data_IF_677662954346
#
_entry.id   IF_677662954346
#
_cell.length_a   1.000
_cell.length_b   1.000
_cell.length_c   1.000
_cell.angle_alpha   90.00
_cell.angle_beta   90.00
_cell.angle_gamma   90.00
#
_symmetry.space_group_name_H-M   'P 1'
#
loop_
_entity.id
_entity.type
_entity.pdbx_description
1 polymer ?
#
# COMPACT_ATOMS: atom_id res chain seq x y z
N UNK A 1 41.53 -5.83 4.63
CA UNK A 1 40.02 -5.61 4.43
C UNK A 1 39.82 -4.94 2.90
N UNK A 2 39.07 -5.58 2.01
CA UNK A 2 39.07 -5.16 0.72
C UNK A 2 37.66 -4.07 1.20
N UNK A 3 37.55 -3.28 0.63
CA UNK A 3 36.23 -2.42 0.31
C UNK A 3 35.44 -2.78 -0.12
N UNK A 4 34.28 -2.98 0.36
CA UNK A 4 32.53 -3.70 -0.65
C UNK A 4 32.77 -2.39 -1.81
N UNK A 5 33.00 -2.26 -2.73
CA UNK A 5 32.92 -1.83 -3.63
C UNK A 5 31.54 -1.40 -4.01
N UNK A 6 30.70 -0.06 -3.62
CA UNK A 6 29.30 0.00 -3.59
C UNK A 6 28.96 0.14 -5.13
N UNK A 7 28.57 -0.98 -5.78
CA UNK A 7 28.24 0.16 -7.35
C UNK A 7 27.19 0.98 -7.02
N UNK A 8 27.77 1.93 -7.76
CA UNK A 8 26.93 3.13 -8.07
C UNK A 8 25.41 2.25 -9.01
N UNK A 9 24.40 3.31 -8.22
CA UNK A 9 22.79 2.76 -9.54
C UNK A 9 22.97 3.03 -11.02
N UNK A 10 23.81 4.12 -10.96
CA UNK A 10 23.58 4.14 -12.48
C UNK A 10 25.14 3.50 -13.25
N UNK A 11 25.33 2.43 -12.87
CA UNK A 11 26.30 1.30 -13.55
C UNK A 11 25.44 0.20 -13.96
N UNK A 12 24.06 0.31 -13.39
CA UNK A 12 23.14 -1.05 -13.93
C UNK A 12 22.41 -0.53 -15.04
N UNK A 13 22.21 0.91 -15.58
CA UNK A 13 20.48 0.87 -16.12
C UNK A 13 21.59 1.14 -17.82
N UNK A 14 21.64 0.87 -18.65
CA UNK A 14 21.89 1.46 -20.07
C UNK A 14 21.15 2.71 -20.24
N UNK A 15 21.36 3.78 -20.70
CA UNK A 15 20.76 5.16 -21.40
C UNK A 15 20.23 5.07 -22.57
N UNK A 16 20.64 3.54 -23.40
CA UNK A 16 20.17 3.36 -24.55
C UNK A 16 18.93 3.19 -25.02
N UNK A 17 18.56 2.34 -23.93
CA UNK A 17 17.47 1.88 -24.30
C UNK A 17 16.42 2.15 -23.84
N UNK A 18 15.03 2.55 -24.63
CA UNK A 18 13.89 3.23 -25.08
C UNK A 18 12.58 2.78 -24.76
N UNK A 19 11.61 3.47 -24.14
CA UNK A 19 10.80 3.19 -24.08
C UNK A 19 10.01 2.86 -25.48
N UNK A 20 9.21 1.61 -26.04
CA UNK A 20 8.56 1.72 -26.86
C UNK A 20 7.34 1.69 -27.17
N UNK A 21 6.41 1.51 -26.12
CA UNK A 21 4.61 1.54 -25.86
C UNK A 21 4.63 1.51 -24.12
N UNK A 22 3.79 2.59 -23.94
CA UNK A 22 2.79 2.15 -22.68
C UNK A 22 1.45 1.61 -22.75
N UNK A 23 0.98 0.94 -22.39
CA UNK A 23 -0.40 0.09 -22.45
C UNK A 23 -0.94 0.23 -21.20
N UNK A 24 -2.46 0.73 -20.62
CA UNK A 24 -2.65 0.63 -19.85
C UNK A 24 -3.86 -1.25 -20.18
N UNK A 25 -3.91 -1.66 -18.59
CA UNK A 25 -4.38 -2.52 -18.17
C UNK A 25 -5.45 -2.74 -17.18
N UNK A 26 -6.65 -3.08 -17.37
CA UNK A 26 -7.72 -3.49 -15.99
C UNK A 26 -8.15 -4.54 -16.08
N UNK A 27 -7.60 -5.34 -15.11
CA UNK A 27 -8.13 -6.34 -14.28
C UNK A 27 -8.96 -6.40 -13.91
N UNK A 28 -10.12 -7.43 -13.60
CA UNK A 28 -11.56 -7.48 -12.29
C UNK A 28 -10.93 -9.04 -12.04
N UNK A 29 -11.18 -8.79 -10.33
CA UNK A 29 -10.53 -10.56 -9.91
C UNK A 29 -11.81 -10.27 -8.53
N UNK A 30 -11.82 -11.68 -8.20
CA UNK A 30 -12.94 -12.18 -7.20
C UNK A 30 -12.22 -11.38 -5.80
N UNK A 31 -12.71 -10.39 -5.15
CA UNK A 31 -12.49 -10.36 -3.48
C UNK A 31 -13.28 -10.46 -2.93
N UNK A 32 -13.47 -11.75 -2.89
CA UNK A 32 -14.25 -12.47 -1.52
C UNK A 32 -13.95 -12.45 -0.27
N UNK A 33 -14.56 -11.62 0.53
CA UNK A 33 -14.38 -12.17 1.86
C UNK A 33 -16.36 -11.32 1.99
N UNK A 34 -17.12 -12.28 2.04
CA UNK A 34 -18.59 -11.87 3.02
C UNK A 34 -18.86 -11.84 4.32
N UNK A 35 -17.74 -11.97 4.93
CA UNK A 35 -17.69 -11.13 6.28
C UNK A 35 -17.09 -9.69 6.25
N UNK A 36 -16.49 -9.25 5.09
CA UNK A 36 -15.45 -7.89 5.25
C UNK A 36 -17.34 -7.13 4.92
N UNK A 37 -17.69 -6.23 5.64
CA UNK A 37 -18.13 -5.39 5.96
C UNK A 37 -18.09 -4.29 4.17
N UNK A 38 -16.99 -3.49 4.08
CA UNK A 38 -16.58 -3.02 3.24
C UNK A 38 -16.84 -3.53 1.96
N UNK A 39 -16.36 -4.84 1.84
CA UNK A 39 -16.02 -5.14 0.61
C UNK A 39 -17.93 -5.82 -0.05
N UNK A 40 -18.84 -6.12 1.09
CA UNK A 40 -20.55 -6.18 1.13
C UNK A 40 -20.80 -4.98 0.47
N UNK A 41 -20.41 -3.73 1.13
CA UNK A 41 -21.05 -2.62 0.64
C UNK A 41 -20.34 -1.51 -0.92
N UNK A 42 -19.65 -2.06 -0.42
CA UNK A 42 -18.54 -1.10 -1.67
C UNK A 42 -18.32 -1.56 -2.82
N UNK A 43 -18.08 -3.63 -2.88
CA UNK A 43 -18.07 -4.37 -3.64
C UNK A 43 -18.69 -5.03 -4.03
N UNK A 44 -20.56 -4.90 -4.21
CA UNK A 44 -21.68 -6.12 -3.99
C UNK A 44 -21.69 -7.31 -4.65
N UNK A 45 -20.69 -7.06 -5.57
CA UNK A 45 -20.35 -8.36 -6.67
C UNK A 45 -19.58 -9.05 -6.36
N UNK A 46 -18.67 -8.37 -5.22
CA UNK A 46 -17.49 -9.40 -4.57
C UNK A 46 -16.32 -9.32 -5.46
N UNK A 47 -15.99 -8.39 -6.58
CA UNK A 47 -15.02 -8.38 -7.63
C UNK A 47 -14.12 -7.07 -7.37
N UNK A 48 -13.47 -7.53 -7.72
CA UNK A 48 -12.49 -5.78 -7.21
C UNK A 48 -11.33 -5.65 -8.58
N UNK A 49 -11.45 -3.98 -9.34
CA UNK A 49 -10.57 -3.65 -10.28
C UNK A 49 -9.48 -3.53 -9.79
N UNK A 50 -8.16 -3.96 -10.18
CA UNK A 50 -7.01 -3.51 -10.66
C UNK A 50 -6.72 -2.73 -12.12
N UNK A 51 -5.82 -1.82 -11.76
CA UNK A 51 -5.28 -0.97 -13.07
C UNK A 51 -3.69 -1.05 -13.07
N UNK A 52 -2.89 -1.65 -14.16
CA UNK A 52 -1.54 -1.80 -14.33
C UNK A 52 -1.45 -1.18 -15.59
N UNK A 53 -0.36 -0.40 -15.52
CA UNK A 53 0.34 -0.06 -16.61
C UNK A 53 2.16 -0.95 -17.37
N UNK A 54 1.84 -1.90 -18.65
CA UNK A 54 2.60 -2.35 -18.99
C UNK A 54 3.67 -1.07 -19.78
N UNK A 55 4.42 -1.39 -19.38
CA UNK A 55 5.65 -0.80 -20.31
C UNK A 55 6.48 -1.49 -21.04
N UNK A 56 6.83 -1.14 -22.12
CA UNK A 56 7.77 -2.45 -23.13
C UNK A 56 9.17 -1.45 -23.36
N UNK A 57 10.26 -2.06 -23.66
CA UNK A 57 11.28 -1.16 -23.88
C UNK A 57 11.67 -1.86 -25.65
N UNK A 58 12.32 -0.87 -26.26
CA UNK A 58 12.43 -1.03 -27.37
C UNK A 58 13.06 -2.47 -28.16
N UNK A 59 13.87 -3.61 -26.73
CA UNK A 59 14.54 -4.64 -26.75
C UNK A 59 13.45 -5.98 -26.73
N UNK A 60 12.27 -5.37 -26.55
CA UNK A 60 11.06 -6.13 -26.35
C UNK A 60 10.86 -6.39 -24.58
N UNK A 61 11.61 -5.68 -23.92
CA UNK A 61 11.57 -6.65 -22.62
C UNK A 61 10.55 -5.64 -21.98
N UNK A 62 9.56 -6.06 -21.30
CA UNK A 62 7.96 -5.40 -20.50
C UNK A 62 8.17 -5.50 -18.96
N UNK A 63 7.68 -4.52 -18.18
CA UNK A 63 7.43 -4.37 -16.66
C UNK A 63 6.18 -3.64 -16.70
N UNK A 64 5.76 -3.91 -15.06
CA UNK A 64 4.13 -4.08 -15.25
C UNK A 64 4.68 -2.88 -13.82
N UNK A 65 3.38 -1.93 -14.00
CA UNK A 65 3.26 -0.89 -12.15
C UNK A 65 2.10 -1.46 -12.18
N UNK A 66 1.04 -0.73 -10.68
CA UNK A 66 -0.18 -0.67 -10.95
C UNK A 66 -0.18 0.96 -10.24
N UNK A 67 -1.74 1.03 -10.58
CA UNK A 67 -1.81 2.45 -9.97
C UNK A 67 -3.35 2.69 -9.44
N UNK A 68 -3.39 2.61 -7.85
CA UNK A 68 -4.92 2.71 -7.38
C UNK A 68 -5.82 3.16 -7.37
N UNK A 69 -6.20 4.02 -8.16
CA UNK A 69 -6.75 5.18 -8.76
C UNK A 69 -7.91 4.28 -9.73
N UNK A 70 -7.15 2.87 -10.39
CA UNK A 70 -8.55 2.21 -10.94
C UNK A 70 -9.47 1.78 -10.33
N UNK A 71 -9.03 1.37 -9.19
CA UNK A 71 -9.77 0.74 -8.22
C UNK A 71 -11.53 1.43 -8.06
N UNK A 72 -11.25 3.08 -8.25
CA UNK A 72 -12.31 4.17 -8.10
C UNK A 72 -12.58 4.37 -9.36
N UNK A 73 -11.60 4.92 -9.99
CA UNK A 73 -11.92 5.66 -11.35
C UNK A 73 -10.86 5.08 -12.81
N UNK A 74 -11.30 3.51 -12.89
CA UNK A 74 -10.62 2.63 -13.83
C UNK A 74 -10.47 3.57 -15.44
N UNK A 75 -11.64 4.40 -15.47
CA UNK A 75 -11.76 4.91 -17.09
C UNK A 75 -10.74 6.55 -16.99
N UNK A 76 -10.95 7.10 -15.85
CA UNK A 76 -9.64 7.89 -15.81
C UNK A 76 -8.38 7.80 -15.42
N UNK A 77 -7.82 6.74 -15.45
CA UNK A 77 -6.36 5.76 -15.17
C UNK A 77 -6.07 5.08 -16.46
N UNK A 78 -7.14 5.04 -17.44
CA UNK A 78 -6.89 4.48 -18.94
C UNK A 78 -6.45 6.03 -19.39
N UNK A 79 -6.82 6.62 -19.56
CA UNK A 79 -7.60 8.17 -19.90
C UNK A 79 -5.97 9.32 -20.00
N UNK A 80 -5.72 8.99 -18.54
CA UNK A 80 -4.17 9.31 -17.90
C UNK A 80 -3.15 8.53 -18.82
N UNK A 81 -2.98 7.32 -19.06
CA UNK A 81 -1.78 6.74 -19.47
C UNK A 81 -1.78 6.82 -20.53
N UNK A 82 -3.21 7.06 -21.10
CA UNK A 82 -2.66 7.30 -22.62
C UNK A 82 -2.86 8.92 -23.40
N UNK A 83 -3.30 9.87 -22.06
CA UNK A 83 -2.52 11.15 -22.64
C UNK A 83 -0.93 10.74 -22.48
N UNK A 84 -0.32 10.67 -20.96
CA UNK A 84 1.48 10.02 -20.84
C UNK A 84 2.20 9.69 -21.90
N UNK A 85 1.51 8.98 -22.72
CA UNK A 85 2.31 7.66 -23.64
C UNK A 85 2.74 8.55 -24.95
N UNK A 86 2.18 9.23 -25.77
CA UNK A 86 3.11 10.09 -26.71
C UNK A 86 4.14 11.06 -26.10
N UNK A 87 4.35 11.15 -24.64
CA UNK A 87 5.69 12.22 -23.95
C UNK A 87 6.38 10.85 -23.84
N UNK A 88 6.16 10.12 -23.76
CA UNK A 88 7.34 8.81 -23.00
C UNK A 88 7.70 8.63 -24.01
N UNK A 89 7.15 7.71 -24.66
CA UNK A 89 7.20 6.75 -26.29
C UNK A 89 8.56 7.60 -26.59
N UNK A 90 9.85 6.83 -26.99
CA UNK A 90 10.85 7.00 -27.68
C UNK A 90 11.82 7.97 -26.82
N UNK A 91 11.68 7.96 -25.57
CA UNK A 91 12.74 8.71 -24.74
C UNK A 91 13.48 7.64 -23.60
N UNK A 92 14.19 7.37 -23.57
CA UNK A 92 15.80 6.68 -22.60
C UNK A 92 14.38 6.31 -21.33
N UNK A 93 14.74 4.61 -20.81
CA UNK A 93 14.45 4.54 -20.18
C UNK A 93 14.71 4.54 -18.91
N UNK A 94 16.29 4.56 -18.83
CA UNK A 94 16.86 4.54 -17.43
C UNK A 94 17.08 5.86 -16.88
N UNK A 95 17.11 7.04 -16.90
CA UNK A 95 16.56 8.65 -16.42
C UNK A 95 15.33 8.20 -15.54
N UNK A 96 14.93 7.41 -14.51
CA UNK A 96 13.85 6.98 -14.07
C UNK A 96 13.46 8.84 -13.24
N UNK A 97 14.67 9.43 -12.86
CA UNK A 97 13.89 10.56 -12.00
C UNK A 97 13.89 11.75 -13.10
N UNK A 98 14.43 11.86 -14.16
CA UNK A 98 13.91 12.46 -15.37
C UNK A 98 12.30 12.41 -16.06
N UNK A 99 12.58 10.46 -16.01
CA UNK A 99 10.83 10.18 -16.72
C UNK A 99 9.97 10.40 -15.79
N UNK A 100 10.06 10.32 -14.28
CA UNK A 100 9.07 11.04 -13.32
C UNK A 100 9.10 12.36 -13.35
N UNK A 101 10.10 13.58 -13.41
CA UNK A 101 9.99 15.11 -13.92
C UNK A 101 9.00 15.26 -14.85
N UNK A 102 9.54 14.69 -15.72
CA UNK A 102 8.54 14.76 -17.52
C UNK A 102 7.00 14.28 -16.73
N UNK A 103 6.74 13.20 -16.28
CA UNK A 103 5.16 13.45 -15.86
C UNK A 103 4.53 14.05 -15.40
N UNK A 104 5.63 14.37 -14.17
CA UNK A 104 4.87 15.60 -12.89
C UNK A 104 4.76 16.54 -13.82
N UNK A 105 5.55 17.21 -14.52
CA UNK A 105 5.40 18.47 -15.63
C UNK A 105 4.28 18.43 -16.29
N UNK A 106 4.29 17.28 -16.91
CA UNK A 106 3.17 16.81 -17.74
C UNK A 106 1.78 16.98 -17.20
N UNK A 107 1.61 16.26 -16.29
CA UNK A 107 0.54 16.61 -15.54
C UNK A 107 0.17 17.86 -14.29
N UNK A 108 0.94 18.57 -14.19
CA UNK A 108 1.43 19.72 -13.13
C UNK A 108 0.47 20.82 -13.23
N UNK A 109 -0.44 21.52 -14.39
CA UNK A 109 -0.96 22.04 -14.30
C UNK A 109 -2.40 21.68 -13.74
N UNK A 110 -2.93 20.61 -14.17
CA UNK A 110 -4.03 19.98 -13.90
C UNK A 110 -4.21 18.51 -12.95
N UNK A 111 -2.99 18.30 -12.21
CA UNK A 111 -2.93 17.04 -10.85
C UNK A 111 -1.66 17.27 -10.68
N UNK A 112 -1.71 18.74 -9.78
CA UNK A 112 -0.18 18.76 -9.09
C UNK A 112 -0.36 17.36 -7.81
N UNK A 113 -1.41 17.18 -7.31
CA UNK A 113 -1.72 16.00 -6.39
C UNK A 113 -2.61 15.09 -7.01
N UNK A 114 -3.21 13.93 -6.47
CA UNK A 114 -4.46 13.23 -6.61
C UNK A 114 -4.13 12.48 -8.29
N UNK A 115 -5.36 12.19 -8.80
CA UNK A 115 -5.39 11.31 -9.76
C UNK A 115 -4.41 11.09 -10.52
N UNK A 116 -3.76 11.86 -11.30
CA UNK A 116 -2.21 11.48 -11.81
C UNK A 116 -1.23 10.97 -11.27
N UNK A 117 -1.79 11.21 -10.00
CA UNK A 117 0.03 10.60 -9.61
C UNK A 117 0.08 9.40 -8.82
N UNK A 118 -1.11 8.49 -9.26
CA UNK A 118 -1.58 7.40 -9.22
C UNK A 118 -1.08 6.71 -10.38
N UNK A 119 -1.41 7.82 -11.60
CA UNK A 119 -0.92 7.00 -12.96
C UNK A 119 0.59 7.21 -13.01
N UNK A 120 1.30 7.74 -12.51
CA UNK A 120 3.02 8.37 -12.60
C UNK A 120 3.46 7.65 -12.00
N UNK A 121 3.05 6.53 -10.84
CA UNK A 121 3.23 5.78 -9.81
C UNK A 121 3.43 4.42 -10.45
N UNK A 122 1.93 3.99 -11.39
CA UNK A 122 2.32 2.77 -12.42
C UNK A 122 3.27 2.80 -13.28
N UNK A 123 3.48 3.94 -14.04
CA UNK A 123 4.36 4.08 -14.99
C UNK A 123 5.90 3.91 -14.48
N UNK A 124 6.16 4.71 -13.39
CA UNK A 124 7.75 4.49 -12.77
C UNK A 124 8.40 3.42 -11.87
N UNK A 125 7.04 2.61 -11.47
CA UNK A 125 6.88 1.18 -10.80
C UNK A 125 7.33 0.03 -12.25
N UNK A 126 6.49 0.40 -13.56
CA UNK A 126 6.63 0.10 -15.05
C UNK A 126 7.86 -0.41 -15.56
N UNK A 127 8.93 1.00 -15.22
CA UNK A 127 9.99 1.19 -16.07
C UNK A 127 10.88 0.66 -15.17
N UNK A 128 10.92 0.47 -13.77
CA UNK A 128 11.87 -0.13 -12.38
C UNK A 128 11.85 -1.81 -12.50
N UNK A 129 10.60 -2.13 -12.84
CA UNK A 129 10.48 -3.60 -13.35
C UNK A 129 11.00 -3.72 -14.51
N UNK A 130 11.19 -3.42 -15.82
CA UNK A 130 11.60 -3.50 -16.59
C UNK A 130 12.77 -3.99 -16.99
N UNK A 131 13.07 -1.92 -16.12
CA UNK A 131 14.75 -2.45 -16.46
C UNK A 131 15.51 -2.84 -15.27
N UNK A 132 15.04 -3.75 -14.50
CA UNK A 132 15.27 -4.95 -13.52
C UNK A 132 15.35 -6.31 -13.57
N UNK A 133 14.71 -6.57 -15.07
CA UNK A 133 14.58 -7.97 -15.57
C UNK A 133 15.18 -7.66 -17.02
N UNK A 134 15.29 -6.66 -17.45
CA UNK A 134 16.58 -6.30 -18.63
C UNK A 134 18.01 -6.24 -17.91
N UNK A 135 17.99 -6.25 -17.01
CA UNK A 135 19.41 -6.31 -15.99
C UNK A 135 19.41 -7.66 -15.45
N UNK A 136 18.67 -8.29 -15.33
CA UNK A 136 18.59 -9.56 -14.76
C UNK A 136 18.60 -9.48 -13.11
N UNK A 137 18.49 -8.37 -12.58
CA UNK A 137 18.01 -7.94 -10.97
C UNK A 137 16.72 -7.61 -10.22
N UNK A 138 16.62 -8.20 -9.30
CA UNK A 138 15.76 -7.64 -8.69
C UNK A 138 15.69 -6.09 -8.28
N UNK A 139 14.41 -5.61 -8.19
CA UNK A 139 14.01 -3.88 -8.52
C UNK A 139 14.77 -3.24 -7.17
N UNK A 140 14.99 -3.74 -5.98
CA UNK A 140 15.76 -3.34 -5.11
C UNK A 140 17.29 -2.86 -5.06
N UNK A 141 17.94 -3.81 -6.02
CA UNK A 141 19.28 -3.41 -6.79
C UNK A 141 19.14 -1.93 -7.51
N UNK A 142 18.14 -2.03 -8.48
CA UNK A 142 18.36 -0.85 -8.97
C UNK A 142 17.72 0.60 -8.56
N UNK A 143 17.12 0.45 -7.11
CA UNK A 143 16.73 1.20 -5.71
C UNK A 143 17.50 1.48 -5.05
N UNK A 144 18.96 1.16 -5.00
CA UNK A 144 20.08 1.19 -4.45
C UNK A 144 20.67 0.28 -3.41
N UNK A 145 20.31 -0.80 -4.14
CA UNK A 145 20.95 -2.20 -3.34
C UNK A 145 20.07 -2.34 -2.06
N UNK A 146 19.98 -3.74 -1.31
CA UNK A 146 18.99 -4.31 -0.48
C UNK A 146 19.84 -3.68 1.21
N UNK A 147 19.12 -3.02 1.52
CA UNK A 147 19.65 -2.85 2.63
C UNK A 147 19.21 -3.63 4.41
N UNK A 148 18.50 -4.65 3.63
CA UNK A 148 18.07 -5.38 5.10
C UNK A 148 17.79 -6.85 4.55
N UNK A 149 17.48 -7.88 4.96
CA UNK A 149 17.55 -9.68 4.55
C UNK A 149 16.02 -9.98 4.83
N UNK A 150 15.42 -9.27 5.65
CA UNK A 150 13.66 -9.46 5.87
C UNK A 150 13.09 -8.39 6.71
N UNK A 151 12.17 -8.25 6.34
CA UNK A 151 11.06 -7.23 7.10
C UNK A 151 10.04 -7.89 7.92
N UNK A 152 9.97 -7.69 9.27
CA UNK A 152 8.71 -8.03 9.78
C UNK A 152 7.09 -7.75 9.17
N UNK A 153 6.59 -8.40 9.14
CA UNK A 153 5.17 -7.99 9.25
C UNK A 153 4.23 -7.74 9.57
N UNK A 154 3.44 -6.99 9.57
CA UNK A 154 1.74 -6.76 10.57
C UNK A 154 0.87 -7.51 9.24
N UNK A 155 -0.17 -7.99 10.06
CA UNK A 155 -0.88 -8.52 8.73
C UNK A 155 -2.17 -7.40 8.85
N UNK A 156 -3.05 -6.88 7.97
CA UNK A 156 -4.06 -6.07 7.81
C UNK A 156 -5.39 -6.92 7.33
N UNK A 157 -6.62 -6.39 8.02
CA UNK A 157 -7.69 -7.08 7.23
C UNK A 157 -8.82 -6.47 8.59
N UNK A 158 -9.45 -7.67 9.36
CA UNK A 158 -10.26 -6.95 10.81
C UNK A 158 -11.31 -6.64 10.26
N UNK A 159 -11.88 -6.09 8.95
CA UNK A 159 -13.29 -5.84 8.78
C UNK A 159 -14.49 -6.84 8.81
N UNK A 160 -14.04 -7.57 9.98
CA UNK A 160 -14.84 -8.66 10.13
C UNK A 160 -16.08 -8.33 10.65
N UNK A 161 -17.37 -9.05 10.41
CA UNK A 161 -19.07 -8.79 10.99
C UNK A 161 -19.23 -9.39 11.97
N UNK A 162 -18.68 -10.45 12.12
CA UNK A 162 -18.85 -11.51 13.52
C UNK A 162 -18.12 -11.70 14.28
N UNK A 163 -17.58 -12.46 15.65
CA UNK A 163 -16.99 -13.06 16.13
C UNK A 163 -16.05 -14.01 16.01
N UNK A 164 -16.74 -14.88 15.09
CA UNK A 164 -16.73 -16.14 14.40
C UNK A 164 -15.42 -15.60 13.61
N UNK A 165 -15.54 -15.42 12.25
CA UNK A 165 -15.16 -14.50 11.52
C UNK A 165 -13.74 -14.23 12.00
N UNK A 166 -13.77 -12.86 13.03
CA UNK A 166 -12.61 -12.61 13.29
C UNK A 166 -11.70 -13.65 14.07
N UNK A 167 -12.21 -14.43 14.90
CA UNK A 167 -10.99 -15.41 15.46
C UNK A 167 -10.65 -16.37 14.71
N UNK A 168 -11.27 -16.49 12.94
CA UNK A 168 -10.80 -17.24 12.00
C UNK A 168 -9.39 -16.15 11.41
N UNK A 169 -9.43 -14.80 11.46
CA UNK A 169 -8.81 -14.09 10.85
C UNK A 169 -7.20 -14.18 11.97
N UNK A 170 -7.38 -13.97 12.93
CA UNK A 170 -6.37 -13.88 14.39
C UNK A 170 -5.90 -15.10 14.04
N UNK A 171 -6.79 -16.48 13.94
CA UNK A 171 -5.77 -18.03 13.75
C UNK A 171 -4.97 -18.13 12.61
N UNK A 172 -5.55 -17.64 11.59
CA UNK A 172 -4.80 -17.04 10.64
C UNK A 172 -3.65 -16.65 10.19
N UNK A 173 -3.57 -15.39 10.89
CA UNK A 173 -2.39 -14.50 11.31
C UNK A 173 -1.07 -15.45 12.03
N UNK A 174 -1.47 -15.57 13.49
CA UNK A 174 -0.85 -16.25 13.98
C UNK A 174 -0.11 -17.79 13.56
N UNK A 175 -1.04 -18.07 12.14
CA UNK A 175 -0.05 -19.06 11.70
C UNK A 175 0.90 -18.91 11.20
N UNK A 176 1.01 -17.73 10.51
CA UNK A 176 1.95 -17.01 10.03
C UNK A 176 3.27 -16.80 10.78
N UNK A 177 3.22 -16.78 12.28
CA UNK A 177 4.18 -16.28 12.83
C UNK A 177 3.98 -14.82 12.63
N UNK A 178 3.42 -13.96 12.41
CA UNK A 178 2.97 -12.58 12.83
C UNK A 178 2.54 -12.20 14.08
N UNK A 179 2.88 -11.41 14.56
CA UNK A 179 2.45 -11.19 16.22
C UNK A 179 2.09 -9.40 16.01
N UNK A 180 1.34 -9.18 14.80
CA UNK A 180 0.40 -7.89 15.04
C UNK A 180 -0.25 -7.89 13.45
N UNK A 181 -1.33 -7.62 14.05
CA UNK A 181 -2.64 -7.75 13.39
C UNK A 181 -3.63 -6.44 13.55
N UNK A 182 -3.61 -5.84 12.39
CA UNK A 182 -4.39 -4.56 12.35
C UNK A 182 -5.74 -4.81 11.59
N UNK A 183 -7.09 -4.23 12.59
CA UNK A 183 -8.17 -4.43 12.05
C UNK A 183 -8.98 -3.23 11.92
N UNK A 184 -9.81 -2.95 11.63
CA UNK A 184 -10.81 -2.17 10.98
C UNK A 184 -11.70 -1.48 12.24
N UNK A 185 -11.43 -0.55 13.06
CA UNK A 185 -12.75 0.13 13.85
C UNK A 185 -13.02 1.28 14.24
N UNK A 186 -13.84 1.24 13.96
CA UNK A 186 -14.43 3.02 13.62
C UNK A 186 -14.69 3.45 15.26
N UNK A 187 -14.81 5.06 15.48
CA UNK A 187 -15.22 5.83 16.33
C UNK A 187 -16.08 5.10 17.39
N UNK A 188 -16.73 4.73 17.05
CA UNK A 188 -17.99 4.24 17.49
C UNK A 188 -18.20 2.33 17.75
N UNK A 189 -16.99 1.62 17.43
CA UNK A 189 -16.71 0.89 17.39
C UNK A 189 -15.67 -0.14 18.59
N UNK A 190 -15.25 0.46 19.68
CA UNK A 190 -14.46 0.07 20.82
C UNK A 190 -14.82 -1.02 21.21
N UNK A 191 -15.85 -1.33 21.77
CA UNK A 191 -16.36 -2.86 21.81
C UNK A 191 -15.70 -4.08 21.02
N UNK A 192 -15.92 -3.82 19.70
CA UNK A 192 -15.01 -4.85 18.38
C UNK A 192 -13.50 -4.86 19.27
N UNK A 193 -13.20 -3.63 19.15
CA UNK A 193 -11.56 -3.02 19.59
C UNK A 193 -11.14 -3.97 21.10
N UNK A 194 -11.43 -3.45 21.83
CA UNK A 194 -11.77 -4.30 23.15
C UNK A 194 -11.45 -5.81 22.91
N UNK A 195 -12.82 -6.40 22.40
CA UNK A 195 -13.07 -8.24 21.90
C UNK A 195 -11.78 -8.24 21.43
N UNK A 196 -11.51 -7.98 20.16
CA UNK A 196 -10.23 -8.14 19.32
C UNK A 196 -9.32 -8.23 20.17
N UNK A 197 -8.33 -7.29 21.19
CA UNK A 197 -7.36 -7.28 21.93
C UNK A 197 -7.37 -8.47 22.87
N UNK A 198 -8.72 -8.77 23.66
CA UNK A 198 -8.42 -10.08 24.31
C UNK A 198 -8.36 -11.44 23.35
N UNK A 199 -8.83 -11.53 22.70
CA UNK A 199 -8.93 -12.71 21.73
C UNK A 199 -7.63 -12.89 21.01
N UNK A 200 -6.96 -12.04 20.74
CA UNK A 200 -5.76 -11.97 20.25
C UNK A 200 -4.27 -12.55 20.96
N UNK A 201 -5.22 -11.45 22.05
CA UNK A 201 -3.88 -11.50 22.60
C UNK A 201 -3.36 -13.30 23.39
N UNK A 202 -4.76 -13.78 22.75
CA UNK A 202 -4.86 -15.77 23.32
C UNK A 202 -3.49 -16.35 22.81
N UNK A 203 -3.21 -15.59 21.34
CA UNK A 203 -2.20 -16.27 20.60
C UNK A 203 -0.95 -15.41 20.18
N UNK A 204 -0.96 -14.51 21.23
CA UNK A 204 0.13 -13.72 21.39
C UNK A 204 0.16 -12.81 20.51
N UNK A 205 -0.79 -12.40 19.72
CA UNK A 205 -0.80 -11.53 19.22
C UNK A 205 -1.44 -9.99 19.05
N UNK A 206 -0.40 -8.89 19.10
CA UNK A 206 -1.33 -7.58 19.15
C UNK A 206 -1.83 -6.99 18.12
N UNK A 207 -2.77 -5.97 18.62
CA UNK A 207 -3.87 -5.00 17.65
C UNK A 207 -3.29 -3.93 17.59
N UNK A 208 -3.38 -3.14 16.16
CA UNK A 208 -3.24 -2.47 15.47
C UNK A 208 -4.99 -1.95 15.20
N UNK A 209 -5.18 -0.34 14.87
CA UNK A 209 -6.36 -0.31 15.03
C UNK A 209 -6.09 0.88 13.89
N UNK A 210 -6.92 0.47 12.52
CA UNK A 210 -6.99 1.45 11.75
C UNK A 210 -8.73 2.51 11.85
N UNK A 211 -9.09 3.28 11.87
CA UNK A 211 -9.97 3.55 12.09
C UNK A 211 -10.60 4.30 10.54
N UNK A 212 -9.40 4.39 9.28
CA UNK A 212 -9.98 4.92 7.64
C UNK A 212 -11.20 5.92 7.92
N UNK A 213 -10.19 7.05 8.96
CA UNK A 213 -10.60 8.45 8.67
C UNK A 213 -10.12 9.38 7.62
N UNK A 214 -9.07 9.28 6.51
CA UNK A 214 -8.80 9.49 5.25
C UNK A 214 -10.00 9.58 4.32
N UNK A 215 -10.64 8.83 4.35
CA UNK A 215 -11.90 8.57 3.22
C UNK A 215 -12.96 9.57 3.91
N UNK A 216 -13.10 10.37 4.70
CA UNK A 216 -14.09 11.03 4.95
C UNK A 216 -13.95 12.53 5.95
N UNK A 217 -14.60 13.27 5.07
CA UNK A 217 -14.88 14.91 5.26
C UNK A 217 -16.20 15.32 5.76
N UNK A 218 -16.10 16.10 7.07
CA UNK A 218 -15.03 16.22 7.51
C UNK A 218 -14.23 15.38 8.84
N UNK A 219 -14.76 13.65 8.68
CA UNK A 219 -14.52 12.45 9.41
C UNK A 219 -14.29 13.05 11.23
N UNK A 220 -14.19 12.33 12.00
CA UNK A 220 -14.19 12.76 13.35
C UNK A 220 -12.83 13.17 13.50
N UNK A 221 -13.02 14.05 14.74
CA UNK A 221 -11.90 15.18 15.38
C UNK A 221 -11.08 14.19 16.31
N UNK A 222 -9.65 15.14 16.52
CA UNK A 222 -8.93 14.52 17.78
C UNK A 222 -9.48 13.91 18.68
N UNK A 223 -10.62 14.39 19.47
CA UNK A 223 -11.34 14.55 20.45
C UNK A 223 -12.18 13.24 20.44
N UNK A 224 -12.67 12.90 19.60
CA UNK A 224 -13.24 11.77 19.03
C UNK A 224 -12.41 10.28 18.95
N UNK A 225 -11.34 10.84 18.62
CA UNK A 225 -10.31 9.30 18.55
C UNK A 225 -9.59 8.95 19.80
N UNK A 226 -9.17 10.51 20.84
CA UNK A 226 -9.23 10.25 22.12
C UNK A 226 -10.08 9.45 23.00
N UNK A 227 -11.38 9.93 22.48
CA UNK A 227 -12.69 9.09 23.60
C UNK A 227 -12.36 7.80 22.79
N UNK A 228 -12.07 7.14 21.71
CA UNK A 228 -11.97 5.63 21.63
C UNK A 228 -10.95 5.38 22.13
N UNK A 229 -9.98 5.90 22.18
CA UNK A 229 -8.67 5.21 22.92
C UNK A 229 -9.01 5.11 24.90
N UNK A 230 -10.00 6.02 25.20
CA UNK A 230 -9.99 6.11 26.43
C UNK A 230 -11.11 4.79 26.84
N UNK A 231 -11.93 4.78 26.06
CA UNK A 231 -12.97 3.72 25.92
C UNK A 231 -11.83 2.41 26.03
N UNK A 232 -11.35 2.22 24.56
CA UNK A 232 -10.61 0.93 24.57
C UNK A 232 -9.56 0.51 26.39
N UNK A 233 -9.20 1.61 26.59
CA UNK A 233 -7.99 1.43 28.00
C UNK A 233 -9.18 1.10 29.37
N UNK A 234 -9.94 1.65 29.12
CA UNK A 234 -11.12 1.19 30.11
C UNK A 234 -11.87 -0.02 30.06
N UNK A 235 -12.02 -0.69 29.29
CA UNK A 235 -12.38 -2.07 28.96
C UNK A 235 -11.24 -3.25 28.84
N UNK A 236 -9.75 -2.66 28.85
CA UNK A 236 -8.99 -3.69 28.42
C UNK A 236 -7.81 -3.28 28.90
N UNK A 237 -7.00 -4.45 29.26
CA UNK A 237 -5.26 -4.22 29.62
C UNK A 237 -4.38 -4.04 28.48
N UNK A 238 -5.06 -4.62 27.41
CA UNK A 238 -3.85 -4.72 26.27
C UNK A 238 -3.91 -4.11 25.48
N UNK A 239 -2.71 -3.57 24.87
CA UNK A 239 -2.18 -2.24 24.28
C UNK A 239 -2.70 -2.26 23.33
N UNK A 240 -3.16 -1.20 22.51
CA UNK A 240 -3.63 -0.67 20.75
C UNK A 240 -1.44 -0.45 20.31
N UNK A 241 -1.21 -1.36 19.44
CA UNK A 241 0.02 -1.43 18.76
C UNK A 241 0.04 0.02 18.49
N UNK A 242 -1.00 0.11 17.35
CA UNK A 242 -0.51 1.62 16.74
C UNK A 242 -1.94 1.85 16.19
N UNK A 243 -2.19 3.20 15.96
CA UNK A 243 -3.70 3.71 15.54
C UNK A 243 -3.67 4.00 14.01
N UNK A 244 -4.35 4.12 13.47
CA UNK A 244 -4.34 4.32 11.93
C UNK A 244 -5.36 5.25 11.10
N UNK A 245 -4.84 6.45 10.36
CA UNK A 245 -5.49 6.90 9.79
C UNK A 245 -6.73 7.14 10.75
N UNK A 246 -6.61 8.23 11.84
CA UNK A 246 -7.74 8.42 12.92
C UNK A 246 -8.19 9.90 12.64
N UNK A 247 -8.08 10.89 11.43
CA UNK A 247 -8.17 11.92 11.36
C UNK A 247 -9.04 12.00 9.72
N UNK A 248 -10.04 12.45 9.63
CA UNK A 248 -9.89 12.65 7.78
C UNK A 248 -8.87 14.10 7.48
N UNK A 249 -8.92 14.02 6.34
CA UNK A 249 -8.12 14.84 5.55
C UNK A 249 -8.36 16.49 5.67
N UNK A 250 -9.80 16.96 6.22
CA UNK A 250 -9.70 18.40 6.58
C UNK A 250 -9.27 19.12 7.74
N UNK A 251 -8.64 17.83 8.39
CA UNK A 251 -8.12 17.67 10.20
C UNK A 251 -6.82 17.26 10.45
N UNK A 252 -6.03 17.46 9.22
CA UNK A 252 -4.50 17.27 9.08
C UNK A 252 -3.44 18.22 10.15
N UNK A 253 -4.21 19.12 10.48
CA UNK A 253 -3.78 20.65 11.50
C UNK A 253 -3.95 19.37 12.94
N UNK A 254 -4.85 18.56 13.40
CA UNK A 254 -5.28 18.39 14.65
C UNK A 254 -4.16 16.90 14.84
N UNK A 255 -3.59 16.55 13.80
CA UNK A 255 -2.51 15.29 14.39
C UNK A 255 -1.40 15.26 15.21
N UNK A 256 -0.60 16.64 15.19
CA UNK A 256 0.26 16.87 16.22
C UNK A 256 -0.13 16.95 17.56
N UNK A 257 -1.25 17.04 18.06
CA UNK A 257 -2.41 16.99 19.12
C UNK A 257 -2.44 15.48 19.61
N UNK A 258 -2.80 14.80 18.27
CA UNK A 258 -3.65 13.49 19.18
C UNK A 258 -2.30 12.41 19.36
N UNK A 259 -1.13 12.56 18.33
CA UNK A 259 -0.19 12.29 18.59
C UNK A 259 0.69 12.35 19.96
N UNK A 260 0.49 13.44 20.96
CA UNK A 260 1.32 13.12 21.69
C UNK A 260 0.26 13.08 23.06
N UNK A 261 -0.99 12.61 22.66
CA UNK A 261 -2.18 12.35 23.75
C UNK A 261 -2.49 11.09 23.48
N UNK A 262 -2.22 10.50 22.36
CA UNK A 262 -3.07 9.32 22.00
C UNK A 262 -2.40 7.90 22.50
N UNK A 263 -0.83 7.59 23.74
CA UNK A 263 -0.37 7.09 24.14
C UNK A 263 -0.20 5.58 23.53
N UNK A 264 -0.16 5.81 22.02
CA UNK A 264 0.20 4.63 21.42
C UNK A 264 0.82 5.62 19.80
N UNK A 265 1.58 4.86 19.17
CA UNK A 265 2.06 5.18 18.00
C UNK A 265 0.94 5.64 17.04
N UNK A 266 1.09 6.83 16.38
CA UNK A 266 -0.15 7.40 15.44
C UNK A 266 0.25 7.12 14.05
N UNK A 267 0.05 6.61 13.29
CA UNK A 267 -0.11 5.67 11.68
C UNK A 267 -0.47 6.78 10.78
N UNK A 268 -0.32 6.54 9.53
CA UNK A 268 -1.39 7.18 8.15
C UNK A 268 -0.12 8.17 7.27
N UNK A 269 -1.29 8.51 6.12
CA UNK A 269 -0.35 8.92 4.67
C UNK A 269 -0.65 8.33 3.47
N UNK A 270 -1.30 6.57 3.70
CA UNK A 270 -1.51 5.82 2.66
C UNK A 270 -1.66 6.66 1.48
N UNK A 271 -3.12 7.60 1.36
CA UNK A 271 -3.41 8.05 0.36
C UNK A 271 -3.14 9.61 -0.47
N UNK A 272 -1.78 10.13 0.52
CA UNK A 272 -1.02 10.96 0.60
C UNK A 272 -0.33 10.68 -0.95
N UNK A 273 -0.53 11.52 -2.25
CA UNK A 273 -0.12 11.36 -3.28
C UNK A 273 1.10 12.05 -3.92
N UNK A 274 1.65 12.74 -2.78
CA UNK A 274 3.24 12.95 -3.08
C UNK A 274 4.19 12.78 -2.18
N UNK A 275 5.66 12.16 -2.14
CA UNK A 275 6.63 12.48 -1.18
C UNK A 275 6.77 13.36 -0.01
N UNK A 276 6.59 14.84 -0.92
CA UNK A 276 6.78 15.75 -0.49
C UNK A 276 5.51 16.84 0.61
N UNK A 277 4.27 16.22 0.17
CA UNK A 277 3.45 15.90 1.03
C UNK A 277 3.58 15.60 2.73
N UNK A 278 4.12 14.13 2.71
CA UNK A 278 4.29 13.41 3.32
C UNK A 278 5.40 14.16 4.29
N UNK A 279 6.84 14.33 3.79
CA UNK A 279 7.48 15.05 4.87
C UNK A 279 7.52 16.16 5.42
N UNK A 280 6.61 17.43 4.58
CA UNK A 280 5.90 18.27 5.34
C UNK A 280 4.83 18.16 6.36
N UNK A 281 4.40 16.72 6.08
CA UNK A 281 3.27 16.00 7.62
C UNK A 281 4.36 15.56 8.84
N UNK A 282 5.22 15.07 8.34
CA UNK A 282 6.27 14.20 9.15
C UNK A 282 6.96 15.86 10.03
N UNK A 283 7.71 16.37 9.13
CA UNK A 283 7.91 18.10 9.69
C UNK A 283 7.35 18.59 11.16
N UNK A 284 5.61 18.71 10.31
CA UNK A 284 4.66 18.97 11.25
C UNK A 284 4.58 18.05 12.53
N UNK A 285 5.41 16.87 12.59
CA UNK A 285 4.97 15.87 13.81
C UNK A 285 3.79 15.55 14.12
N UNK A 286 3.10 15.25 12.35
CA UNK A 286 1.84 14.66 12.13
C UNK A 286 2.04 12.98 12.61
N UNK A 287 2.50 12.24 12.31
CA UNK A 287 3.42 10.94 12.74
C UNK A 287 4.23 10.01 13.38
N UNK A 288 4.05 9.30 14.08
CA UNK A 288 5.42 8.16 14.77
C UNK A 288 5.32 7.35 13.17
N UNK A 289 4.47 7.03 12.61
CA UNK A 289 4.93 6.08 11.44
C UNK A 289 4.33 6.61 10.15
N UNK A 290 4.96 6.67 9.43
CA UNK A 290 4.79 7.29 7.75
C UNK A 290 4.11 5.88 6.92
N UNK A 291 2.84 5.74 6.13
CA UNK A 291 2.64 4.79 5.51
C UNK A 291 2.68 5.25 3.48
N UNK A 292 3.20 5.41 3.16
CA UNK A 292 3.77 5.67 1.92
C UNK A 292 3.47 4.80 0.93
N UNK A 293 2.40 4.65 0.24
CA UNK A 293 2.32 3.34 -0.87
C UNK A 293 2.71 3.76 -2.30
N UNK A 294 3.63 2.88 -2.70
CA UNK A 294 4.92 2.84 -3.91
C UNK A 294 3.41 2.91 -5.23
N UNK A 295 2.04 2.95 -4.92
CA UNK A 295 1.04 3.15 -6.30
C UNK A 295 0.43 3.96 -6.02
N UNK A 296 0.61 4.96 -5.06
CA UNK A 296 -0.27 6.37 -4.87
C UNK A 296 1.00 7.85 -4.94
N UNK A 297 2.64 7.25 -4.03
CA UNK A 297 2.86 8.50 -3.62
C UNK A 297 3.86 9.09 -5.25
N UNK A 298 3.68 8.42 -5.88
CA UNK A 298 4.67 8.49 -7.31
C UNK A 298 5.64 7.72 -7.89
N UNK A 299 5.60 6.18 -7.16
CA UNK A 299 6.21 5.14 -7.04
C UNK A 299 7.06 5.28 -6.16
N UNK A 300 7.84 3.74 -6.20
CA UNK A 300 9.08 3.25 -5.50
C UNK A 300 10.50 4.31 -5.15
N UNK A 301 10.37 5.31 -6.25
CA UNK A 301 11.94 6.01 -5.87
C UNK A 301 11.05 6.76 -5.19
N UNK A 302 10.16 7.75 -4.92
CA UNK A 302 9.37 8.39 -4.59
C UNK A 302 9.11 7.76 -3.13
N UNK A 303 9.05 6.37 -2.90
CA UNK A 303 8.83 5.67 -1.53
C UNK A 303 10.03 5.76 -1.21
N UNK A 304 11.09 5.69 -1.42
CA UNK A 304 12.50 6.15 -1.15
C UNK A 304 12.93 7.16 -0.21
N UNK A 305 12.21 8.62 -1.03
CA UNK A 305 12.55 9.63 -0.69
C UNK A 305 11.95 10.07 0.99
N UNK A 306 10.26 9.23 0.72
CA UNK A 306 9.52 9.37 2.24
C UNK A 306 10.61 8.56 3.25
N UNK A 307 10.95 7.54 2.86
CA UNK A 307 12.05 7.09 3.69
C UNK A 307 13.34 7.58 4.38
N UNK A 308 13.95 7.82 3.82
CA UNK A 308 15.10 9.16 3.85
C UNK A 308 14.44 10.22 4.46
N UNK A 309 13.67 11.10 4.26
CA UNK A 309 13.58 11.96 5.32
C UNK A 309 12.40 11.54 6.18
N UNK A 310 11.78 10.51 6.64
CA UNK A 310 11.48 9.53 7.86
C UNK A 310 12.44 9.51 8.94
N UNK A 311 13.68 9.51 8.69
CA UNK A 311 14.63 9.29 9.15
C UNK A 311 15.34 10.41 9.82
N UNK A 312 15.16 11.25 8.85
CA UNK A 312 15.70 12.85 9.60
C UNK A 312 14.87 13.38 10.58
N UNK A 313 13.35 13.16 10.39
CA UNK A 313 12.15 13.19 11.40
C UNK A 313 12.14 12.45 12.51
N UNK A 314 12.78 11.09 12.52
CA UNK A 314 12.63 10.06 13.38
C UNK A 314 11.23 9.03 13.43
N UNK A 315 10.56 9.57 12.48
CA UNK A 315 9.72 8.39 11.93
C UNK A 315 10.14 7.30 11.46
N UNK A 316 9.16 6.24 12.07
CA UNK A 316 9.59 5.28 11.14
C UNK A 316 8.57 4.43 9.94
N UNK A 317 8.81 4.94 8.53
CA UNK A 317 8.32 4.72 7.48
C UNK A 317 7.85 2.85 7.34
N UNK A 318 6.72 3.03 7.26
CA UNK A 318 5.92 1.20 6.94
C UNK A 318 5.70 1.61 5.58
N UNK A 319 5.97 0.55 4.69
CA UNK A 319 4.68 0.82 3.28
C UNK A 319 3.63 -0.14 3.59
N UNK A 320 2.59 0.80 2.42
CA UNK A 320 0.86 0.54 2.74
C UNK A 320 0.98 -0.59 1.65
N UNK A 321 0.02 -1.64 1.30
CA UNK A 321 -0.22 -2.56 0.41
C UNK A 321 -0.92 -3.36 0.44
N UNK A 322 -2.44 -2.44 -0.25
CA UNK A 322 -3.63 -3.25 -0.38
C UNK A 322 -4.25 -3.28 -2.01
N UNK A 323 -3.30 -3.55 -2.88
CA UNK A 323 -3.06 -3.52 -4.08
C UNK A 323 -3.52 -5.21 -4.34
N UNK A 324 -2.82 -5.45 -5.52
CA UNK A 324 -2.15 -6.58 -5.93
C UNK A 324 -0.92 -7.37 -5.67
N UNK A 325 -0.63 -8.22 -6.18
CA UNK A 325 1.07 -8.33 -6.28
C UNK A 325 2.09 -7.51 -6.68
N UNK A 326 1.69 -6.56 -7.55
CA UNK A 326 2.58 -5.74 -8.47
C UNK A 326 2.66 -4.64 -7.41
N UNK A 327 1.34 -3.87 -6.67
CA UNK A 327 0.98 -2.72 -5.65
C UNK A 327 2.46 -3.64 -4.48
N UNK A 328 2.37 -4.65 -3.79
CA UNK A 328 3.05 -5.46 -3.13
C UNK A 328 4.71 -5.29 -3.74
N UNK A 329 4.62 -5.90 -4.19
CA UNK A 329 6.43 -5.90 -5.18
C UNK A 329 6.89 -4.30 -4.82
N UNK A 330 6.34 -3.51 -5.63
CA UNK A 330 6.78 -2.20 -5.35
C UNK A 330 6.95 -1.84 -4.32
N UNK A 331 6.58 -1.51 -3.49
CA UNK A 331 6.18 -1.75 -2.08
C UNK A 331 7.54 -2.12 -1.19
N UNK A 332 7.29 -3.53 -1.65
CA UNK A 332 8.59 -4.46 -0.34
C UNK A 332 9.77 -4.06 -1.23
N UNK A 333 9.75 -4.15 -3.02
CA UNK A 333 11.00 -3.57 -3.20
C UNK A 333 11.92 -2.21 -2.75
N UNK A 334 10.70 -1.65 -2.90
CA UNK A 334 11.20 0.01 -2.18
C UNK A 334 11.55 -0.03 -0.03
N UNK A 335 10.76 -0.96 0.64
CA UNK A 335 11.35 -1.55 1.39
C UNK A 335 12.57 -1.86 1.95
N UNK A 336 12.77 -2.97 0.88
CA UNK A 336 14.06 -3.71 0.91
C UNK A 336 15.53 -2.22 0.66
N UNK A 337 15.25 -1.81 -0.42
CA UNK A 337 15.94 -0.79 -0.49
C UNK A 337 16.29 0.74 0.45
N UNK A 338 14.83 1.03 1.14
CA UNK A 338 15.26 1.82 1.97
C UNK A 338 15.86 1.52 3.66
N UNK A 339 15.57 0.48 3.69
CA UNK A 339 15.82 -0.56 4.73
C UNK A 339 14.61 -0.66 6.17
N UNK A 340 13.23 -0.66 5.55
CA UNK A 340 11.99 -1.15 6.19
C UNK A 340 12.47 -1.88 6.85
N UNK A 341 11.63 -2.08 8.09
CA UNK A 341 12.03 -2.95 9.15
C UNK A 341 9.92 -3.65 9.74
N UNK A 342 9.55 -2.77 9.30
CA UNK A 342 8.03 -3.25 9.15
C UNK A 342 7.37 -3.22 8.02
N UNK A 343 6.54 -4.01 7.36
CA UNK A 343 5.48 -3.92 6.16
C UNK A 343 4.07 -4.62 6.22
N UNK A 344 3.51 -3.96 5.44
CA UNK A 344 1.85 -4.33 5.72
C UNK A 344 1.72 -5.82 4.88
N UNK A 345 0.94 -6.57 5.34
CA UNK A 345 0.48 -7.80 4.90
C UNK A 345 -0.76 -7.91 4.92
N UNK A 346 -1.68 -7.77 3.70
CA UNK A 346 -3.03 -7.75 3.28
C UNK A 346 -3.42 -9.08 3.85
N UNK A 347 -4.60 -9.47 4.19
CA UNK A 347 -5.32 -10.84 4.52
C UNK A 347 -6.36 -11.34 3.73
N UNK A 348 -7.09 -10.06 3.30
CA UNK A 348 -8.26 -10.70 2.41
C UNK A 348 -8.03 -11.54 0.84
N UNK A 349 -8.38 -12.19 0.73
CA UNK A 349 -8.12 -13.26 -0.26
C UNK A 349 -7.94 -12.61 -1.83
N UNK A 350 -7.47 -12.63 -2.54
CA UNK A 350 -7.32 -11.64 -4.17
C UNK A 350 -6.54 -12.19 -4.74
N UNK A 351 -6.93 -13.00 -5.77
CA UNK A 351 -6.54 -13.91 -6.65
C UNK A 351 -5.22 -13.12 -7.32
N UNK A 352 -4.95 -11.79 -7.69
CA UNK A 352 -4.07 -11.06 -8.58
C UNK A 352 -3.34 -10.84 -7.63
N UNK A 353 -3.05 -10.89 -6.52
CA UNK A 353 -1.80 -11.44 -5.09
C UNK A 353 -1.09 -12.75 -5.57
N UNK A 354 -1.56 -13.28 -5.86
CA UNK A 354 -0.60 -14.84 -6.53
C UNK A 354 -0.21 -14.73 -7.61
N UNK A 355 -1.15 -14.89 -9.15
CA UNK A 355 -1.22 -15.03 -10.26
C UNK A 355 -0.48 -14.06 -10.70
N UNK A 356 0.04 -13.07 -10.67
CA UNK A 356 0.83 -11.95 -10.79
C UNK A 356 2.37 -11.83 -10.46
N UNK A 357 2.23 -12.98 -9.65
CA UNK A 357 3.98 -13.44 -8.94
C UNK A 357 4.33 -14.09 -10.43
N UNK A 358 5.91 -14.09 -10.46
CA UNK A 358 6.59 -15.15 -11.11
C UNK A 358 6.76 -16.39 -9.91
N UNK A 359 7.56 -15.92 -8.31
CA UNK A 359 7.56 -16.59 -7.78
C UNK A 359 6.76 -16.30 -6.33
N UNK A 360 6.16 -17.12 -5.40
CA UNK A 360 5.32 -16.84 -4.01
C UNK A 360 6.41 -15.79 -3.02
N UNK A 361 6.28 -14.73 -2.68
CA UNK A 361 6.56 -14.34 -1.42
C UNK A 361 7.30 -15.49 -0.83
N UNK A 362 8.06 -15.27 -0.09
CA UNK A 362 8.50 -15.87 1.35
C UNK A 362 8.41 -15.56 2.52
N UNK A 363 7.76 -16.08 3.35
CA UNK A 363 8.05 -15.25 4.77
C UNK A 363 8.16 -16.69 5.41
N UNK A 364 8.35 -16.36 6.93
CA UNK A 364 9.30 -17.31 7.94
C UNK A 364 9.22 -16.41 8.48
N UNK A 365 8.35 -17.06 9.89
CA UNK A 365 8.42 -16.86 11.06
C UNK A 365 7.72 -15.15 11.58
N UNK A 366 7.05 -14.87 10.77
CA UNK A 366 6.13 -13.60 10.70
C UNK A 366 7.04 -12.48 9.50
N UNK A 367 8.13 -12.80 9.34
CA UNK A 367 9.05 -11.94 8.62
C UNK A 367 9.28 -12.48 6.98
N UNK A 368 8.71 -11.52 5.96
CA UNK A 368 8.80 -11.40 4.74
C UNK A 368 10.47 -11.40 4.29
N UNK A 369 10.91 -12.28 3.33
CA UNK A 369 12.50 -12.55 2.89
C UNK A 369 12.53 -11.69 1.74
N UNK A 370 13.91 -11.10 1.13
CA UNK A 370 13.83 -10.32 0.34
C UNK A 370 13.31 -11.03 -0.98
N UNK A 371 12.61 -10.55 -2.43
CA UNK A 371 12.60 -11.37 -3.47
C UNK A 371 13.84 -11.56 -4.14
N UNK A 372 14.17 -12.43 -5.15
CA UNK A 372 14.89 -12.81 -5.82
C UNK A 372 14.35 -13.15 -7.29
N UNK A 373 13.66 -12.26 -7.34
CA UNK A 373 13.00 -12.50 -9.08
C UNK A 373 13.98 -11.21 -9.64
N UNK A 374 14.21 -11.21 -10.92
CA UNK A 374 14.05 -10.12 -12.01
C UNK A 374 13.16 -8.96 -11.48
N UNK A 375 13.61 -7.80 -11.56
CA UNK A 375 12.51 -6.63 -11.76
C UNK A 375 11.53 -6.34 -10.36
N UNK A 376 10.39 -6.66 -10.80
CA UNK A 376 9.26 -6.40 -9.35
C UNK A 376 9.10 -8.17 -8.94
N UNK A 377 9.39 -9.16 -10.34
CA UNK A 377 9.19 -10.71 -9.63
C UNK A 377 7.75 -10.58 -10.19
N UNK A 378 6.90 -9.74 -11.20
CA UNK A 378 6.29 -9.96 -11.15
C UNK A 378 5.53 -10.21 -13.07
N UNK A 379 4.62 -10.83 -13.83
CA UNK A 379 4.05 -11.26 -14.86
C UNK A 379 2.87 -11.11 -15.34
N UNK A 380 2.78 -10.21 -16.11
CA UNK A 380 0.87 -10.57 -16.88
C UNK A 380 0.79 -11.78 -17.89
N UNK A 381 0.44 -12.52 -17.80
CA UNK A 381 0.55 -13.76 -18.99
C UNK A 381 -0.94 -13.65 -19.97
N UNK A 382 -1.02 -13.57 -20.86
CA UNK A 382 -2.44 -13.86 -21.88
C UNK A 382 -3.18 -14.43 -21.27
N UNK A 383 -2.77 -15.30 -20.71
CA UNK A 383 -3.96 -16.53 -19.53
C UNK A 383 -4.70 -15.52 -18.70
N UNK A 384 -3.91 -14.85 -17.84
CA UNK A 384 -4.29 -14.22 -16.48
C UNK A 384 -5.05 -12.99 -17.17
N UNK A 385 -4.92 -12.46 -18.47
CA UNK A 385 -5.38 -11.03 -18.78
C UNK A 385 -6.99 -11.82 -19.46
N UNK A 386 -6.81 -12.59 -19.78
CA UNK A 386 -8.31 -13.04 -19.81
C UNK A 386 -9.07 -13.49 -18.99
N UNK A 387 -8.64 -14.61 -18.26
CA UNK A 387 -9.60 -14.84 -16.91
C UNK A 387 -9.90 -13.65 -15.92
N UNK A 388 -9.08 -12.96 -15.63
CA UNK A 388 -9.51 -11.73 -15.11
C UNK A 388 -9.86 -10.31 -16.23
N UNK A 389 -10.34 -10.72 -17.39
CA UNK A 389 -10.94 -9.13 -18.03
C UNK A 389 -11.65 -8.83 -17.36
N UNK A 390 -11.15 -7.49 -17.76
CA UNK A 390 -12.40 -5.96 -16.56
C UNK A 390 -13.75 -6.12 -16.45
N UNK A 391 -14.33 -5.62 -15.96
CA UNK A 391 -15.60 -5.76 -15.42
C UNK A 391 -16.13 -4.51 -14.91
N UNK A 392 -16.74 -3.91 -15.32
CA UNK A 392 -17.43 -2.49 -15.45
C UNK A 392 -18.21 -2.25 -13.65
N UNK A 393 -19.41 -3.42 -13.40
CA UNK A 393 -19.38 -3.84 -12.18
C UNK A 393 -18.94 -4.36 -10.77
N UNK A 394 -17.46 -4.17 -11.26
CA UNK A 394 -16.07 -4.58 -10.43
C UNK A 394 -15.33 -3.16 -10.08
N UNK A 395 -16.12 -2.07 -10.09
CA UNK A 395 -15.57 -0.44 -9.60
C UNK A 395 -15.99 -0.37 -7.99
N UNK A 396 -15.48 -0.11 -7.50
CA UNK A 396 -15.13 0.61 -5.95
C UNK A 396 -17.12 1.58 -5.96
N UNK A 397 -17.86 1.32 -4.80
CA UNK A 397 -18.39 2.48 -5.40
C UNK A 397 -18.52 3.66 -3.40
N UNK A 398 -17.71 4.36 -4.25
CA UNK A 398 -17.44 5.64 -3.18
C UNK A 398 -18.70 6.35 -1.96
N UNK A 399 -19.62 6.16 -2.50
CA UNK A 399 -20.86 6.66 -1.80
C UNK A 399 -21.62 5.65 -1.41
N UNK A 400 -21.03 4.62 -0.96
CA UNK A 400 -22.11 3.44 -0.04
C UNK A 400 -21.78 3.61 0.90
N UNK A 401 -23.29 3.91 1.87
CA UNK A 401 -22.44 4.07 3.25
C UNK A 401 -22.66 2.96 3.91
N UNK A 402 -22.09 2.49 4.91
CA UNK A 402 -21.74 1.48 6.31
C UNK A 402 -23.11 1.58 6.39
N UNK A 403 -23.52 0.14 6.58
CA UNK A 403 -24.52 0.21 8.31
C UNK A 403 -24.36 0.43 9.49
N UNK A 404 -24.96 0.62 10.46
CA UNK A 404 -24.60 1.00 11.45
C UNK A 404 -24.49 -0.28 12.39
N UNK A 405 -23.22 -0.30 13.28
CA UNK A 405 -22.69 -1.49 14.16
C UNK A 405 -24.23 -2.25 14.79
N UNK A 406 -24.27 -3.54 14.89
CA UNK A 406 -25.53 -4.16 15.64
C UNK A 406 -24.99 -3.85 17.39
N UNK A 407 -25.67 -3.49 17.78
CA UNK A 407 -25.71 -3.18 19.59
C UNK A 407 -25.16 -5.10 19.54
N UNK A 408 -24.16 -4.85 20.82
CA UNK A 408 -23.67 -6.01 21.29
C UNK A 408 -23.56 -7.04 20.62
N UNK A 409 -23.09 -6.91 19.63
CA UNK A 409 -22.75 -8.18 18.37
C UNK A 409 -21.23 -8.87 19.30
N UNK A 410 -20.37 -7.83 20.16
CA UNK A 410 -19.49 -8.00 20.22
C UNK A 410 -18.96 -8.06 21.94
N UNK A 411 -20.20 -8.22 22.31
CA UNK A 411 -20.29 -8.82 24.22
C UNK A 411 -19.63 -10.03 24.07
N UNK A 412 -19.08 -10.14 25.43
CA UNK A 412 -18.26 -11.88 25.44
C UNK A 412 -19.25 -12.78 25.81
N UNK A 413 -19.44 -13.93 24.59
CA UNK A 413 -20.12 -15.11 25.25
C UNK A 413 -18.93 -15.87 25.75
#
# INVERSE_FOLDING_TARGET
>A
MPESASAHPGALVDDAVRIAALRPVLLSAPYADPENLEVRVALPTGWRTTGLVEVTLDDGTTGLGEGYLAVFAPQVFVSTVELLAPYLVGRPAGDLAERYRDMVHITGYWSLQGAARHVVSAVEAALVDALGKRAGVPAYELLGGRRTDRIRLYASGGDSTSPAAMRAEIAAVAALGIDTFKIRARGHEADKAIWTLEQAARHGVGIAVDMAQNLHDPGQSAADALAFLDAVRAGTRQPVRFLEEPLGPARTHEYPALRRAAGCPVAGGETVTTARELLERMAAGCYDMVQPDATVVGGPVQTLAVFAGAAEHGVDPVVHCWGSAVCQAANYHAAFAGGGRLAEWPMPAYPLRSELLVEPFRIEAGHLLAPQAPGLGVRLTPQTERRYAFRGDAVYRCLATLPPAAPGRWSAG
#
